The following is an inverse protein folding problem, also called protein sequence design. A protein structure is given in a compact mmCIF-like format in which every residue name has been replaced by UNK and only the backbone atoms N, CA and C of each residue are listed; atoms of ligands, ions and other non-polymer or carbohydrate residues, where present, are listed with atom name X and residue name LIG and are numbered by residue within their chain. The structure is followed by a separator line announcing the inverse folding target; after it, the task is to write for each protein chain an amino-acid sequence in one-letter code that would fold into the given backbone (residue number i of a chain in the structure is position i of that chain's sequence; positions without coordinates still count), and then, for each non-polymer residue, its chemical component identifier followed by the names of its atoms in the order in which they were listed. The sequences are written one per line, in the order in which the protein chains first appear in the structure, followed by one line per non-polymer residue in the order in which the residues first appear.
data_IF_524290888229
#
_entry.id   IF_524290888229
#
_cell.length_a   1.000
_cell.length_b   1.000
_cell.length_c   1.000
_cell.angle_alpha   90.00
_cell.angle_beta   90.00
_cell.angle_gamma   90.00
#
_symmetry.space_group_name_H-M   'P 1'
#
loop_
_entity.id
_entity.type
_entity.pdbx_description
1 polymer ?
#
# COMPACT_ATOMS: atom_id res chain seq x y z
N UNK A 1 -24.84 -20.87 -0.35
CA UNK A 1 -24.63 -19.76 -0.44
C UNK A 1 -25.95 -19.32 0.12
N UNK A 2 -25.85 -18.58 1.23
CA UNK A 2 -27.20 -18.35 1.51
C UNK A 2 -27.53 -16.92 2.30
N UNK A 3 -26.51 -15.81 2.80
CA UNK A 3 -26.61 -14.26 3.50
C UNK A 3 -26.36 -13.50 2.01
N UNK A 4 -25.56 -13.53 1.16
CA UNK A 4 -25.83 -12.40 0.32
C UNK A 4 -24.44 -11.62 0.17
N UNK A 5 -23.69 -12.29 1.33
CA UNK A 5 -22.06 -11.51 1.66
C UNK A 5 -20.75 -11.80 1.47
N UNK A 6 -21.24 -12.55 0.18
CA UNK A 6 -19.53 -13.40 -0.83
C UNK A 6 -19.73 -12.27 -1.51
N UNK A 7 -18.08 -12.04 -2.03
CA UNK A 7 -17.72 -11.26 -3.08
C UNK A 7 -16.29 -11.85 -3.70
N UNK A 8 -16.48 -12.15 -4.80
CA UNK A 8 -15.77 -12.56 -5.75
C UNK A 8 -14.48 -11.26 -6.43
N UNK A 9 -13.44 -11.87 -6.63
CA UNK A 9 -12.49 -10.60 -7.46
C UNK A 9 -13.05 -10.09 -8.54
N UNK A 10 -14.11 -10.49 -8.95
CA UNK A 10 -14.39 -9.91 -10.64
C UNK A 10 -16.01 -9.28 -9.36
N UNK A 11 -16.23 -9.14 -8.87
CA UNK A 11 -17.51 -8.55 -8.45
C UNK A 11 -16.92 -7.17 -7.78
N UNK A 12 -15.82 -7.41 -7.20
CA UNK A 12 -15.10 -6.35 -6.59
C UNK A 12 -14.42 -5.46 -8.08
N UNK A 13 -13.79 -6.17 -8.95
CA UNK A 13 -13.30 -5.62 -10.52
C UNK A 13 -14.36 -4.70 -10.57
N UNK A 14 -15.72 -5.35 -10.96
CA UNK A 14 -17.34 -4.57 -11.09
C UNK A 14 -17.70 -3.24 -11.06
N UNK A 15 -17.39 -3.48 -9.35
CA UNK A 15 -17.16 -2.17 -8.19
C UNK A 15 -16.07 -1.10 -8.67
N UNK A 16 -14.86 -1.28 -9.35
CA UNK A 16 -13.96 -0.10 -9.39
C UNK A 16 -13.18 -0.64 -8.87
N UNK A 17 -12.46 -1.56 -8.29
CA UNK A 17 -11.62 -1.75 -7.24
C UNK A 17 -10.30 -2.46 -8.09
N UNK A 18 -9.56 -2.03 -7.93
CA UNK A 18 -8.08 -2.68 -8.86
C UNK A 18 -7.28 -3.79 -8.07
N UNK A 19 -6.93 -4.21 -9.24
CA UNK A 19 -6.14 -5.64 -8.71
C UNK A 19 -5.03 -5.52 -7.70
N UNK A 20 -4.31 -4.37 -7.71
CA UNK A 20 -2.93 -3.79 -6.44
C UNK A 20 -3.81 -3.79 -5.35
N UNK A 21 -5.00 -2.87 -5.01
CA UNK A 21 -5.38 -2.51 -3.73
C UNK A 21 -6.34 -3.57 -3.63
N UNK A 22 -6.72 -4.71 -4.20
CA UNK A 22 -7.39 -6.08 -3.76
C UNK A 22 -6.47 -6.68 -3.33
N UNK A 23 -5.04 -7.02 -3.89
CA UNK A 23 -3.81 -7.67 -3.65
C UNK A 23 -3.49 -6.75 -2.27
N UNK A 24 -3.15 -6.16 -1.96
CA UNK A 24 -2.48 -5.00 -1.20
C UNK A 24 -3.61 -5.13 0.23
N UNK A 25 -4.62 -5.40 -0.02
CA UNK A 25 -5.61 -5.70 1.33
C UNK A 25 -5.27 -6.74 1.89
N UNK A 26 -5.53 -8.03 0.96
CA UNK A 26 -5.11 -9.67 1.00
C UNK A 26 -4.35 -10.04 2.05
N UNK A 27 -3.19 -8.99 1.44
CA UNK A 27 -1.45 -8.94 2.57
C UNK A 27 -1.63 -8.39 3.55
N UNK A 28 -2.20 -7.03 3.59
CA UNK A 28 -2.43 -6.51 5.13
C UNK A 28 -2.26 -6.67 6.59
N UNK A 29 -2.72 -8.29 6.79
CA UNK A 29 -2.70 -8.95 7.85
C UNK A 29 -2.41 -10.46 7.57
N UNK A 30 -1.51 -10.85 8.68
CA UNK A 30 -0.62 -11.97 8.52
C UNK A 30 -1.97 -13.19 7.96
N UNK A 31 -1.24 -14.11 6.66
CA UNK A 31 -1.88 -15.11 6.29
C UNK A 31 -3.16 -16.13 7.07
N UNK A 32 -2.22 -16.41 8.17
CA UNK A 32 -2.94 -17.31 9.45
C UNK A 32 -4.08 -16.38 10.36
N UNK A 33 -4.49 -15.22 9.96
CA UNK A 33 -5.18 -14.39 10.71
C UNK A 33 -6.42 -14.21 10.06
N UNK A 34 -8.25 -14.15 10.40
CA UNK A 34 -9.47 -14.00 9.54
C UNK A 34 -8.93 -12.32 9.48
N UNK A 35 -8.95 -11.52 8.42
CA UNK A 35 -9.33 -10.78 7.63
C UNK A 35 -10.93 -10.30 7.68
N UNK A 36 -10.95 -9.19 8.52
CA UNK A 36 -12.53 -8.70 8.36
C UNK A 36 -12.14 -7.91 6.97
N UNK A 37 -13.40 -8.33 5.79
CA UNK A 37 -13.71 -7.69 4.93
C UNK A 37 -14.88 -6.22 4.94
N UNK A 38 -14.06 -5.14 4.81
CA UNK A 38 -15.14 -4.15 4.71
C UNK A 38 -14.82 -3.59 3.12
N UNK A 39 -16.22 -2.70 2.81
CA UNK A 39 -15.32 -1.78 1.78
C UNK A 39 -14.66 -0.41 1.79
N UNK A 40 -14.89 -0.16 3.39
CA UNK A 40 -13.89 0.90 3.76
C UNK A 40 -12.50 0.60 4.06
N UNK A 41 -12.32 -0.53 4.24
CA UNK A 41 -11.05 -1.26 4.53
C UNK A 41 -10.24 -1.55 3.37
N UNK A 42 -10.88 -1.90 2.13
CA UNK A 42 -10.49 -1.76 0.82
C UNK A 42 -10.27 -0.44 -0.08
N UNK A 43 -11.14 0.76 0.53
CA UNK A 43 -10.81 1.59 -0.52
C UNK A 43 -9.88 2.33 0.33
N UNK A 44 -9.21 1.87 1.62
CA UNK A 44 -8.20 2.51 2.60
C UNK A 44 -7.20 1.35 1.67
N UNK A 45 -7.05 0.62 1.32
CA UNK A 45 -5.89 -0.23 0.49
C UNK A 45 -5.40 0.34 -0.80
N UNK A 46 -6.60 0.68 -1.48
CA UNK A 46 -6.17 1.51 -2.79
C UNK A 46 -5.67 2.81 -2.42
N UNK A 47 -6.27 3.49 -1.85
CA UNK A 47 -5.50 4.66 -1.26
C UNK A 47 -3.74 5.02 -0.52
N UNK A 48 -3.66 3.63 -0.57
CA UNK A 48 -2.42 3.32 0.15
C UNK A 48 -1.38 2.69 -1.09
N UNK A 49 -2.23 2.11 -1.90
CA UNK A 49 -1.16 1.59 -2.90
C UNK A 49 -0.98 3.34 -4.02
N UNK A 50 -2.22 3.48 -3.95
CA UNK A 50 -1.99 5.66 -4.68
C UNK A 50 -0.84 5.97 -3.65
N UNK A 51 -1.02 6.00 -2.97
CA UNK A 51 -0.13 7.35 -2.41
C UNK A 51 1.69 6.45 -2.56
N UNK A 52 1.78 5.16 -2.16
CA UNK A 52 2.93 4.96 -2.60
C UNK A 52 3.47 4.57 -3.96
N UNK A 53 2.82 4.89 -5.25
CA UNK A 53 3.01 5.26 -6.55
C UNK A 53 3.56 6.73 -6.76
N UNK A 54 2.62 7.31 -5.73
CA UNK A 54 2.97 8.77 -6.07
C UNK A 54 3.71 9.18 -5.34
N UNK A 55 4.01 8.84 -4.03
CA UNK A 55 5.22 8.84 -3.68
C UNK A 55 6.83 8.77 -4.46
N UNK A 56 6.77 7.51 -4.79
CA UNK A 56 8.12 6.96 -6.45
C UNK A 56 8.06 7.80 -7.20
N UNK A 57 6.75 8.30 -8.04
CA UNK A 57 6.68 9.44 -9.01
C UNK A 57 7.60 10.58 -8.93
N UNK A 58 6.95 11.36 -7.13
CA UNK A 58 7.93 11.94 -6.77
C UNK A 58 9.54 12.00 -6.84
N UNK A 59 9.97 10.90 -6.16
CA UNK A 59 10.90 10.70 -6.07
C UNK A 59 11.38 10.59 -7.38
N UNK A 60 11.27 10.17 -8.30
CA UNK A 60 11.52 10.43 -9.43
C UNK A 60 11.99 11.47 -10.48
N UNK A 61 10.51 11.86 -10.63
CA UNK A 61 10.68 13.30 -11.16
C UNK A 61 11.03 14.56 -10.21
N UNK A 62 11.71 14.14 -9.10
CA UNK A 62 12.71 15.28 -8.24
C UNK A 62 13.86 16.02 -8.82
N UNK A 63 13.57 17.35 -9.39
CA UNK A 63 14.80 18.08 -9.36
C UNK A 63 15.77 18.61 -8.25
N UNK A 64 16.42 17.92 -8.41
CA UNK A 64 17.60 18.85 -7.20
C UNK A 64 18.46 19.09 -7.79
N UNK A 65 19.49 19.93 -7.23
CA UNK A 65 20.41 20.54 -6.86
C UNK A 65 21.57 19.59 -6.68
N UNK A 66 22.95 19.73 -7.16
CA UNK A 66 23.55 19.02 -7.23
C UNK A 66 24.36 18.65 -6.13
N UNK A 67 24.35 17.64 -4.81
CA UNK A 67 24.97 18.23 -3.59
C UNK A 67 24.40 16.91 -3.03
N UNK A 68 25.19 16.67 -1.82
CA UNK A 68 24.42 15.79 -0.80
C UNK A 68 24.47 16.74 1.07
N UNK A 69 23.46 15.93 1.95
CA UNK A 69 23.22 16.92 3.01
C UNK A 69 23.76 15.59 4.12
N UNK A 70 24.67 15.68 4.59
CA UNK A 70 24.75 13.97 5.49
C UNK A 70 24.16 14.06 6.77
N UNK A 71 23.22 15.18 7.10
CA UNK A 71 22.06 14.83 7.95
C UNK A 71 20.74 14.11 7.70
N UNK A 72 20.26 14.50 6.31
CA UNK A 72 19.24 13.49 5.95
C UNK A 72 20.29 12.15 5.02
N UNK A 73 20.85 12.24 4.81
CA UNK A 73 21.68 10.85 4.72
C UNK A 73 21.48 9.72 5.49
N UNK A 74 22.06 10.66 6.69
CA UNK A 74 21.92 9.51 8.10
C UNK A 74 20.85 9.26 8.56
N UNK A 75 20.11 10.30 8.56
CA UNK A 75 18.46 9.80 8.98
C UNK A 75 17.52 8.90 7.83
N UNK A 76 18.08 8.75 6.56
CA UNK A 76 17.40 8.25 5.42
C UNK A 76 18.53 6.49 5.82
N UNK A 77 19.32 6.07 5.90
CA UNK A 77 20.03 5.35 5.88
C UNK A 77 19.60 4.65 7.75
N UNK A 78 19.25 5.50 9.03
CA UNK A 78 18.28 5.26 10.12
C UNK A 78 17.03 4.13 10.22
N UNK A 79 16.26 4.89 8.99
CA UNK A 79 15.05 4.88 8.96
C UNK A 79 14.93 3.60 8.05
N UNK A 80 15.87 3.13 6.51
CA UNK A 80 15.95 1.54 6.39
C UNK A 80 16.41 0.39 7.33
N UNK A 81 17.13 0.65 8.18
CA UNK A 81 17.74 -0.09 9.43
C UNK A 81 16.75 -0.12 10.13
N UNK A 82 15.68 1.06 10.48
CA UNK A 82 14.50 0.40 11.53
C UNK A 82 13.34 -0.46 10.77
N UNK A 83 12.97 -0.25 9.61
CA UNK A 83 12.13 -0.78 8.64
C UNK A 83 12.47 -1.82 8.55
N UNK A 84 14.03 -2.60 8.36
CA UNK A 84 14.08 -4.07 7.87
C UNK A 84 14.38 -4.84 9.68
N UNK A 85 14.51 -3.85 10.52
CA UNK A 85 14.37 -4.56 11.72
C UNK A 85 13.28 -4.89 11.97
N UNK A 86 12.03 -4.78 11.63
CA UNK A 86 10.46 -5.26 11.77
C UNK A 86 9.78 -4.70 13.04
#
# INVERSE_FOLDING_TARGET
KSKGNYYTFRDLAAKGFTPAGVRYFLLSVPFRKQLNFTFDALRGAEKTVVSLRDFRARLEEARAEPGSNEKISAAARKAIDEFEAG
#
